data_IF_258580870217
#
_entry.id   IF_258580870217
#
_cell.length_a   1.000
_cell.length_b   1.000
_cell.length_c   1.000
_cell.angle_alpha   90.00
_cell.angle_beta   90.00
_cell.angle_gamma   90.00
#
_symmetry.space_group_name_H-M   'P 1'
#
loop_
_entity.id
_entity.type
_entity.pdbx_description
1 polymer ?
#
# COMPACT_ATOMS: atom_id res chain seq x y z
N UNK A 1 13.46 16.28 -10.11
CA UNK A 1 11.68 16.24 -9.70
C UNK A 1 11.74 15.73 -8.25
N UNK A 2 11.07 16.88 -7.44
CA UNK A 2 11.15 16.17 -6.05
C UNK A 2 9.90 14.99 -6.18
N UNK A 3 10.82 14.11 -5.21
CA UNK A 3 9.72 12.50 -4.63
C UNK A 3 8.26 12.99 -4.27
N UNK A 4 7.56 12.53 -5.11
CA UNK A 4 6.33 12.56 -5.02
C UNK A 4 5.40 11.70 -3.85
N UNK A 5 5.55 12.12 -2.20
CA UNK A 5 5.83 11.34 -1.31
C UNK A 5 4.02 11.30 -1.03
N UNK A 6 2.96 12.58 -1.22
CA UNK A 6 1.65 12.41 -1.02
C UNK A 6 1.09 11.10 -1.83
N UNK A 7 1.37 11.41 -3.18
CA UNK A 7 1.09 10.03 -4.53
C UNK A 7 1.78 9.16 -3.65
N UNK A 8 2.95 8.74 -3.48
CA UNK A 8 3.14 7.82 -2.88
C UNK A 8 2.37 6.54 -1.35
N UNK A 9 1.43 7.55 -0.82
CA UNK A 9 0.86 7.02 0.36
C UNK A 9 -0.09 6.71 -0.44
N UNK A 10 -0.75 7.52 -1.38
CA UNK A 10 -1.99 6.89 -2.00
C UNK A 10 -2.21 6.18 -2.68
N UNK A 11 -0.58 5.79 -3.44
CA UNK A 11 -0.89 4.42 -4.20
C UNK A 11 -0.62 3.07 -3.40
N UNK A 12 0.31 3.22 -2.02
CA UNK A 12 0.41 2.42 -0.72
C UNK A 12 -1.34 1.89 -0.93
N UNK A 13 -2.42 3.17 -0.47
CA UNK A 13 -3.47 2.92 0.09
C UNK A 13 -4.12 1.76 -0.91
N UNK A 14 -3.74 1.85 -2.09
CA UNK A 14 -4.23 1.42 -3.51
C UNK A 14 -3.65 -0.19 -3.15
N UNK A 15 -2.53 -0.36 -3.04
CA UNK A 15 -1.67 -1.55 -2.76
C UNK A 15 -2.35 -2.46 -2.25
N UNK A 16 -2.48 -1.72 -0.43
CA UNK A 16 -3.17 -2.55 0.62
C UNK A 16 -4.59 -2.45 0.35
N UNK A 17 -5.48 -2.08 -0.03
CA UNK A 17 -6.76 -2.52 -0.83
C UNK A 17 -6.27 -3.54 -1.68
N UNK A 18 -5.46 -3.64 -2.58
CA UNK A 18 -5.62 -4.55 -3.51
C UNK A 18 -5.47 -6.26 -3.15
N UNK A 19 -4.65 -5.94 -1.91
CA UNK A 19 -4.30 -7.09 -1.22
C UNK A 19 -5.40 -7.44 -0.65
N UNK A 20 -5.97 -6.77 0.32
CA UNK A 20 -7.70 -6.78 1.30
C UNK A 20 -8.83 -7.54 0.61
N UNK A 21 -9.05 -7.02 -0.93
CA UNK A 21 -9.77 -7.37 -1.96
C UNK A 21 -9.66 -8.78 -2.47
N UNK A 22 -8.44 -9.09 -2.31
CA UNK A 22 -7.85 -10.19 -3.47
C UNK A 22 -8.36 -11.49 -3.80
N UNK A 23 -9.65 -11.77 -1.97
CA UNK A 23 -10.48 -12.80 -2.05
C UNK A 23 -12.33 -12.35 -2.83
N UNK A 24 -12.06 -10.64 -3.23
CA UNK A 24 -13.32 -10.53 -3.63
C UNK A 24 -13.77 -9.55 -2.37
N UNK A 25 -13.86 -9.49 -0.91
CA UNK A 25 -14.43 -8.65 -0.31
C UNK A 25 -13.06 -8.36 0.70
N UNK A 26 -13.39 -7.22 0.84
CA UNK A 26 -12.14 -6.44 1.76
C UNK A 26 -13.39 -6.88 3.51
N UNK A 27 -12.39 -7.35 4.37
CA UNK A 27 -12.91 -7.66 5.74
C UNK A 27 -12.75 -6.45 6.17
N UNK A 28 -13.30 -6.63 7.93
CA UNK A 28 -13.63 -5.41 8.51
C UNK A 28 -11.78 -5.60 9.50
N UNK A 29 -11.82 -6.73 9.91
CA UNK A 29 -10.30 -6.85 10.26
C UNK A 29 -8.98 -6.23 9.25
N UNK A 30 -8.83 -6.15 8.29
CA UNK A 30 -8.21 -5.68 7.08
C UNK A 30 -8.16 -3.89 7.28
N UNK A 31 -9.55 -3.63 7.22
CA UNK A 31 -9.62 -2.06 7.18
C UNK A 31 -8.94 -1.56 8.56
N UNK A 32 -9.52 -2.20 9.40
CA UNK A 32 -9.18 -1.82 10.63
C UNK A 32 -7.11 -1.73 10.84
N UNK A 33 -6.71 -3.05 10.18
CA UNK A 33 -5.75 -2.66 10.32
C UNK A 33 -4.55 -2.08 9.84
N UNK A 34 -5.42 -1.45 8.30
CA UNK A 34 -4.83 -0.93 7.61
C UNK A 34 -4.99 0.88 8.28
N UNK A 35 -5.77 1.15 8.92
CA UNK A 35 -5.67 2.26 10.03
C UNK A 35 -5.05 2.15 11.27
N UNK A 36 -4.39 1.04 11.34
CA UNK A 36 -3.39 0.77 12.68
C UNK A 36 -2.05 0.85 12.35
N UNK A 37 -1.52 0.41 11.23
CA UNK A 37 -0.27 0.36 10.18
C UNK A 37 -0.30 1.94 10.06
N UNK A 38 -0.99 2.67 9.36
CA UNK A 38 -0.86 4.29 9.28
C UNK A 38 -0.78 5.09 10.47
N UNK A 39 -1.25 4.82 11.58
CA UNK A 39 -1.20 5.64 12.82
C UNK A 39 0.23 4.70 13.40
N UNK A 40 0.11 3.86 13.26
CA UNK A 40 1.49 2.94 14.30
C UNK A 40 2.85 2.86 13.51
N UNK A 41 2.34 3.14 12.31
CA UNK A 41 3.84 2.78 11.22
C UNK A 41 4.44 3.72 10.60
N UNK A 42 3.37 4.08 9.61
CA UNK A 42 3.58 5.25 8.72
C UNK A 42 3.84 6.61 8.84
N UNK A 43 2.81 6.98 9.54
CA UNK A 43 3.03 8.43 10.70
C UNK A 43 4.48 8.82 11.38
N UNK A 44 5.13 7.50 11.80
CA UNK A 44 6.54 7.49 12.39
C UNK A 44 8.02 8.10 11.18
N UNK A 45 7.13 7.49 9.93
CA UNK A 45 8.30 6.94 9.51
C UNK A 45 7.97 8.51 8.64
N UNK A 46 7.09 8.82 8.06
CA UNK A 46 7.00 9.95 7.18
C UNK A 46 6.31 11.92 8.55
N UNK A 47 7.73 11.92 7.88
CA UNK A 47 7.76 13.75 8.62
C UNK A 47 6.92 14.72 8.19
N UNK A 48 6.55 14.68 7.24
CA UNK A 48 5.78 15.39 5.86
C UNK A 48 4.38 15.75 6.43
N UNK A 49 3.76 17.06 5.96
CA UNK A 49 2.64 17.45 6.61
C UNK A 49 2.39 18.39 4.73
N UNK A 50 0.99 18.06 5.00
CA UNK A 50 0.31 18.93 3.84
C UNK A 50 -0.01 20.44 4.56
N UNK A 51 -0.68 21.70 3.79
CA UNK A 51 -0.56 22.78 4.24
C UNK A 51 -1.73 22.99 5.04
N UNK A 52 -2.19 22.00 5.81
CA UNK A 52 -3.18 21.92 6.75
C UNK A 52 -3.10 21.66 8.17
N UNK A 53 -1.39 20.62 8.00
CA UNK A 53 -0.92 20.63 8.91
C UNK A 53 -1.19 18.43 9.17
N UNK A 54 -1.66 18.18 8.13
CA UNK A 54 -2.12 16.52 8.14
C UNK A 54 -0.94 15.86 7.62
N UNK A 55 -0.52 14.74 8.34
CA UNK A 55 0.69 13.39 7.95
C UNK A 55 0.14 13.28 6.97
N UNK A 56 1.12 13.42 5.39
CA UNK A 56 1.05 13.03 4.32
C UNK A 56 0.64 10.99 4.02
N UNK A 57 0.90 10.35 5.22
CA UNK A 57 0.59 9.10 5.75
C UNK A 57 -0.73 8.90 5.77
N UNK A 58 -1.62 9.55 6.00
CA UNK A 58 -3.26 9.75 6.30
C UNK A 58 -3.71 9.45 4.82
N UNK A 59 -3.04 10.01 3.35
CA UNK A 59 -3.44 9.66 1.92
C UNK A 59 -3.32 7.95 2.02
N UNK A 60 -2.73 7.32 2.50
CA UNK A 60 -2.93 5.94 2.55
C UNK A 60 -3.89 5.73 3.33
N UNK A 61 -4.86 5.90 3.98
CA UNK A 61 -6.08 5.63 4.49
C UNK A 61 -7.42 5.97 3.77
N UNK A 62 -7.28 7.16 3.26
CA UNK A 62 -7.96 8.08 2.41
C UNK A 62 -8.42 7.56 1.23
N UNK A 63 -7.21 7.08 0.90
CA UNK A 63 -7.47 6.11 -0.88
C UNK A 63 -7.75 5.15 -0.86
N UNK A 64 -7.42 3.90 0.66
CA UNK A 64 -7.76 2.83 0.38
C UNK A 64 -9.62 3.02 0.87
N UNK A 65 -9.58 4.04 1.40
CA UNK A 65 -11.59 3.82 1.66
C UNK A 65 -12.14 4.83 0.43
N UNK A 66 -11.56 5.33 -0.01
CA UNK A 66 -12.13 6.11 -1.46
C UNK A 66 -12.89 4.58 -2.31
N UNK A 67 -11.13 3.93 -2.36
CA UNK A 67 -11.30 3.08 -4.25
C UNK A 67 -12.19 1.94 -3.55
N UNK A 68 -12.16 1.51 -2.12
CA UNK A 68 -12.81 0.28 -1.45
C UNK A 68 -14.69 0.99 -1.23
N UNK A 69 -15.21 1.88 -1.34
CA UNK A 69 -16.37 2.83 -1.68
C UNK A 69 -16.81 2.54 -2.81
N UNK A 70 -15.64 2.48 -3.93
CA UNK A 70 -16.27 2.52 -5.29
C UNK A 70 -15.68 1.08 -5.85
N UNK A 71 -15.30 0.01 -4.93
CA UNK A 71 -15.20 -1.31 -5.06
C UNK A 71 -14.60 -1.33 -6.90
N UNK A 72 -13.33 -1.01 -6.56
CA UNK A 72 -12.29 -0.91 -7.28
C UNK A 72 -11.88 -2.59 -7.43
N UNK A 73 -11.44 -2.73 -8.80
CA UNK A 73 -10.96 -4.22 -9.12
C UNK A 73 -9.49 -3.82 -8.38
N UNK A 74 -9.29 -4.91 -7.88
CA UNK A 74 -7.70 -5.35 -6.89
C UNK A 74 -7.03 -5.21 -8.41
N UNK A 75 -6.92 -5.90 -9.12
CA UNK A 75 -5.98 -5.72 -10.19
C UNK A 75 -5.42 -4.50 -10.93
N UNK A 76 -6.29 -3.33 -10.95
CA UNK A 76 -5.99 -2.33 -11.29
C UNK A 76 -6.11 -1.70 -10.31
N UNK A 77 -6.31 -1.46 -9.25
CA UNK A 77 -5.34 -1.13 -7.75
C UNK A 77 -3.84 -1.42 -7.51
N UNK A 78 -3.48 -2.62 -8.03
CA UNK A 78 -2.29 -2.79 -7.95
C UNK A 78 -1.10 -2.90 -8.89
N UNK A 79 -2.08 -2.57 -10.51
CA UNK A 79 -1.28 -1.83 -11.57
C UNK A 79 -0.79 -0.56 -11.19
N UNK A 80 -1.54 0.11 -10.46
CA UNK A 80 -1.60 1.60 -10.52
C UNK A 80 -0.31 1.94 -9.28
N UNK A 81 -0.13 1.00 -8.36
CA UNK A 81 0.93 1.04 -7.34
C UNK A 81 2.13 0.53 -7.98
N UNK A 82 2.23 -0.60 -9.26
CA UNK A 82 3.68 -1.01 -9.86
C UNK A 82 3.91 0.18 -11.13
N UNK A 83 3.03 0.73 -11.06
CA UNK A 83 3.43 1.47 -12.47
C UNK A 83 3.81 2.48 -12.38
N UNK A 84 3.72 3.11 -10.71
CA UNK A 84 4.27 4.46 -9.92
C UNK A 84 5.17 3.89 -9.43
N UNK A 85 5.59 3.13 -8.74
CA UNK A 85 7.02 2.57 -8.55
C UNK A 85 7.66 2.45 -9.08
N UNK A 86 7.45 2.04 -10.53
CA UNK A 86 8.56 2.30 -12.10
C UNK A 86 8.85 3.09 -12.17
N UNK A 87 7.80 4.59 -12.55
CA UNK A 87 8.01 5.82 -12.72
C UNK A 87 8.94 6.27 -11.82
N UNK A 88 9.18 6.10 -10.68
CA UNK A 88 9.63 6.75 -9.80
C UNK A 88 10.82 5.75 -9.01
N UNK A 89 11.28 4.83 -8.94
CA UNK A 89 12.05 4.05 -8.54
C UNK A 89 13.69 4.63 -7.90
N UNK A 90 14.03 5.57 -8.94
CA UNK A 90 14.94 6.03 -8.34
C UNK A 90 15.32 7.04 -7.43
N UNK A 91 13.96 7.43 -6.76
CA UNK A 91 13.44 8.45 -5.89
C UNK A 91 12.88 7.99 -4.65
N UNK A 92 12.41 6.04 -4.50
CA UNK A 92 11.68 5.84 -3.80
C UNK A 92 13.11 5.69 -2.91
N UNK A 93 13.16 5.63 -1.43
CA UNK A 93 13.64 5.13 -0.47
C UNK A 93 13.70 3.49 -0.20
N UNK A 94 14.73 2.69 -0.25
CA UNK A 94 14.38 1.27 0.46
C UNK A 94 13.99 0.84 1.09
N UNK A 95 13.67 1.60 2.47
CA UNK A 95 13.19 1.77 3.90
C UNK A 95 11.42 1.95 3.72
N UNK A 96 11.10 3.00 2.74
CA UNK A 96 9.62 2.88 2.20
C UNK A 96 9.18 1.60 1.60
N UNK A 97 9.56 0.97 0.97
CA UNK A 97 9.82 -0.72 -0.39
C UNK A 97 9.76 -1.52 1.06
N UNK A 98 10.68 -1.43 2.20
CA UNK A 98 10.69 -2.52 3.21
C UNK A 98 9.25 -2.46 4.12
N UNK A 99 9.01 -0.81 4.25
CA UNK A 99 7.98 -0.66 5.07
C UNK A 99 6.50 -1.29 4.21
N UNK A 100 6.40 -1.10 3.00
CA UNK A 100 5.08 -1.22 2.10
C UNK A 100 5.02 -3.40 1.95
N UNK A 101 6.17 -3.73 1.77
CA UNK A 101 5.89 -5.58 1.97
C UNK A 101 5.67 -5.82 3.38
N UNK A 102 6.08 -4.65 4.22
CA UNK A 102 5.50 -5.22 5.57
C UNK A 102 4.21 -5.07 6.05
N UNK A 103 3.71 -3.86 5.95
CA UNK A 103 2.48 -3.57 5.83
C UNK A 103 1.23 -4.22 4.70
N UNK A 104 1.79 -4.54 3.54
CA UNK A 104 0.83 -5.88 2.89
C UNK A 104 0.73 -6.92 3.75
N UNK A 105 2.46 -7.84 4.43
CA UNK A 105 1.73 -9.10 5.11
C UNK A 105 1.20 -8.62 6.04
N UNK A 106 1.04 -8.10 6.82
CA UNK A 106 0.35 -7.46 8.02
C UNK A 106 -1.28 -7.28 7.44
N UNK A 107 -1.44 -6.88 6.58
CA UNK A 107 -2.63 -6.37 6.29
C UNK A 107 -3.56 -8.11 5.90
N UNK A 108 -2.53 -8.89 5.07
CA UNK A 108 -3.12 -10.22 4.98
C UNK A 108 -3.15 -10.96 6.25
N UNK A 109 -2.71 -10.81 6.85
CA UNK A 109 -2.69 -11.69 8.25
C UNK A 109 -4.18 -11.36 8.91
N UNK A 110 -4.42 -10.10 8.80
CA UNK A 110 -5.48 -9.66 10.00
C UNK A 110 -7.04 -10.38 10.41
N UNK A 111 -7.29 -10.98 9.20
CA UNK A 111 -8.46 -11.86 9.00
C UNK A 111 -8.22 -13.08 9.29
N UNK A 112 -7.90 -13.96 8.41
CA UNK A 112 -7.69 -15.95 8.68
C UNK A 112 -6.38 -15.52 8.41
N UNK A 113 -5.13 -15.22 8.63
CA UNK A 113 -3.91 -15.07 8.16
C UNK A 113 -3.35 -15.48 6.74
N UNK A 114 -2.47 -15.60 6.16
CA UNK A 114 -1.87 -15.31 4.52
C UNK A 114 -2.82 -16.60 4.04
N UNK A 115 -3.68 -16.57 3.55
CA UNK A 115 -4.13 -17.68 2.43
C UNK A 115 -3.29 -17.84 0.99
N UNK A 116 -3.67 -18.79 0.20
CA UNK A 116 -3.16 -19.29 -1.28
C UNK A 116 -3.28 -17.83 -1.85
N UNK A 117 -4.31 -17.46 -1.88
CA UNK A 117 -4.59 -16.28 -2.81
C UNK A 117 -3.66 -14.97 -2.63
N UNK A 118 -3.65 -14.79 -1.57
CA UNK A 118 -2.96 -13.55 -0.95
C UNK A 118 -1.21 -14.10 -1.04
N UNK A 119 -1.28 -15.39 -0.84
CA UNK A 119 0.08 -15.80 -1.00
C UNK A 119 1.13 -15.40 -2.01
N UNK A 120 0.25 -15.93 -3.11
CA UNK A 120 0.32 -15.58 -4.19
C UNK A 120 0.62 -14.41 -4.90
N UNK A 121 -0.47 -13.22 -4.07
CA UNK A 121 -0.03 -12.10 -4.36
C UNK A 121 1.01 -11.37 -3.87
N UNK A 122 1.46 -11.45 -2.11
CA UNK A 122 2.42 -11.12 -1.78
C UNK A 122 4.02 -11.66 -2.77
N UNK A 123 3.79 -12.90 -3.33
CA UNK A 123 5.13 -13.54 -3.51
C UNK A 123 5.18 -12.69 -5.25
N UNK A 124 4.30 -12.21 -6.43
CA UNK A 124 4.29 -12.03 -7.23
C UNK A 124 4.67 -9.87 -6.51
N UNK A 125 4.25 -9.31 -5.71
CA UNK A 125 4.88 -8.26 -5.54
C UNK A 125 6.11 -8.21 -5.07
N UNK A 126 6.61 -9.18 -4.39
CA UNK A 126 7.81 -9.26 -4.22
C UNK A 126 8.95 -9.43 -5.42
N UNK A 127 8.28 -10.56 -6.54
CA UNK A 127 9.47 -10.48 -7.83
C UNK A 127 8.73 -9.26 -8.82
N UNK A 128 7.66 -9.04 -8.80
CA UNK A 128 7.46 -7.61 -9.99
C UNK A 128 8.48 -5.91 -9.03
N UNK A 129 8.32 -5.90 -7.59
CA UNK A 129 9.87 -5.14 -7.03
C UNK A 129 11.19 -5.61 -7.35
N UNK A 130 11.45 -6.57 -7.30
CA UNK A 130 12.71 -7.00 -7.29
C UNK A 130 12.97 -6.85 -9.03
N UNK A 131 12.07 -7.20 -9.97
CA UNK A 131 12.39 -6.94 -11.48
C UNK A 131 12.58 -5.32 -11.31
N UNK A 132 11.73 -4.35 -10.86
CA UNK A 132 11.90 -2.88 -11.29
C UNK A 132 13.43 -2.43 -10.37
N UNK A 133 13.88 -3.27 -9.63
CA UNK A 133 15.22 -2.28 -8.91
C UNK A 133 16.71 -3.27 -9.19
N UNK A 134 16.27 -4.38 -10.00
CA UNK A 134 17.48 -5.07 -10.86
C UNK A 134 17.21 -4.63 -12.01
N UNK A 135 16.47 -3.86 -12.74
CA UNK A 135 16.34 -3.57 -14.45
C UNK A 135 17.07 -2.16 -14.39
#
# INVERSE_FOLDING_TARGET
MEFDIQNYFIELGKLLYAIAKTDGIVQFEERKKVNEIVRDNLIEICKRTDEFGTNLAFYSEFSFDTISDRNIKADKAYQSFIAFVENHKHHIPETLIKLTISAVEKVAEAHQGIIENERAFIEKLNNDLQNIYHS
#
